data_IF_260261185725
#
_entry.id   IF_260261185725
#
_cell.length_a   1.000
_cell.length_b   1.000
_cell.length_c   1.000
_cell.angle_alpha   90.00
_cell.angle_beta   90.00
_cell.angle_gamma   90.00
#
_symmetry.space_group_name_H-M   'P 1'
#
loop_
_entity.id
_entity.type
_entity.pdbx_description
1 polymer ?
#
# COMPACT_ATOMS: atom_id res chain seq x y z
N UNK A 1 7.68 -12.92 -8.36
CA UNK A 1 7.47 -11.37 -7.58
C UNK A 1 8.86 -10.79 -7.94
N UNK A 2 8.44 -9.82 -8.44
CA UNK A 2 9.89 -8.62 -8.67
C UNK A 2 10.24 -7.62 -7.82
N UNK A 3 9.33 -7.40 -6.36
CA UNK A 3 9.38 -6.35 -5.49
C UNK A 3 8.03 -5.87 -5.11
N UNK A 4 7.87 -5.08 -3.90
CA UNK A 4 6.57 -4.51 -3.37
C UNK A 4 6.72 -3.14 -3.28
N UNK A 5 5.42 -2.78 -3.85
CA UNK A 5 5.51 -1.14 -3.50
C UNK A 5 4.23 -0.88 -2.53
N UNK A 6 4.61 0.49 -1.16
CA UNK A 6 3.85 0.79 -0.31
C UNK A 6 3.15 2.10 -0.51
N UNK A 7 2.25 2.70 -0.20
CA UNK A 7 2.16 4.23 -0.03
C UNK A 7 2.45 4.42 1.06
N UNK A 8 2.64 5.31 1.57
CA UNK A 8 3.35 6.49 3.02
C UNK A 8 2.10 6.69 3.97
N UNK A 9 0.55 6.65 3.47
CA UNK A 9 -0.47 6.69 4.03
C UNK A 9 -1.49 6.35 4.65
N UNK A 10 -1.93 6.22 5.42
CA UNK A 10 -2.53 5.76 6.20
C UNK A 10 -3.87 5.21 5.36
N UNK A 11 -3.71 4.65 4.19
CA UNK A 11 -4.75 3.70 3.18
C UNK A 11 -4.35 2.54 2.96
N UNK A 12 -2.98 2.10 3.68
CA UNK A 12 -2.38 0.61 3.81
C UNK A 12 -2.38 0.12 2.54
N UNK A 13 -2.11 0.82 1.54
CA UNK A 13 -2.20 0.61 -0.10
C UNK A 13 -0.85 -0.49 -0.19
N UNK A 14 -0.99 -1.40 -1.12
CA UNK A 14 0.24 -2.55 -1.06
C UNK A 14 -0.38 -3.21 -2.49
N UNK A 15 1.26 -2.78 -3.53
CA UNK A 15 1.58 -3.40 -4.72
C UNK A 15 2.77 -4.79 -4.74
N UNK A 16 2.19 -5.82 -4.69
CA UNK A 16 3.16 -6.98 -5.20
C UNK A 16 3.59 -7.18 -6.71
N UNK A 17 4.52 -6.76 -6.60
CA UNK A 17 4.94 -6.81 -8.21
C UNK A 17 5.42 -8.26 -8.88
N UNK A 18 4.40 -8.46 -10.33
CA UNK A 18 4.37 -9.69 -10.96
C UNK A 18 5.38 -9.71 -12.21
N UNK A 19 6.33 -10.73 -12.64
CA UNK A 19 6.61 -10.89 -13.61
C UNK A 19 6.25 -10.72 -14.87
N UNK A 20 4.83 -10.76 -14.74
CA UNK A 20 3.81 -11.00 -16.34
C UNK A 20 3.39 -9.42 -16.48
N UNK A 21 3.76 -8.39 -15.79
CA UNK A 21 3.33 -7.06 -16.12
C UNK A 21 1.47 -6.92 -15.99
N UNK A 22 1.44 -7.97 -15.00
CA UNK A 22 -0.06 -8.52 -13.94
C UNK A 22 0.28 -8.05 -12.32
N UNK A 23 0.20 -6.71 -12.16
CA UNK A 23 0.35 -6.79 -10.24
C UNK A 23 -0.37 -6.98 -9.45
N UNK A 24 -0.40 -7.21 -8.45
CA UNK A 24 -1.52 -7.55 -7.45
C UNK A 24 -1.81 -6.15 -6.49
N UNK A 25 -2.68 -5.11 -6.77
CA UNK A 25 -2.67 -4.32 -5.70
C UNK A 25 -3.77 -4.43 -4.69
N UNK A 26 -4.10 -3.75 -3.75
CA UNK A 26 -4.59 -4.24 -2.54
C UNK A 26 -4.47 -2.78 -1.17
N UNK A 27 -5.78 -2.77 -0.67
CA UNK A 27 -5.53 -2.09 0.51
C UNK A 27 -5.75 -3.03 1.59
N UNK A 28 -5.11 -2.78 3.36
CA UNK A 28 -5.49 -3.21 4.43
C UNK A 28 -6.76 -2.24 4.69
N UNK A 29 -7.86 -3.13 5.07
CA UNK A 29 -9.04 -2.66 5.40
C UNK A 29 -9.62 -3.17 6.80
N UNK A 30 -9.49 -2.62 7.86
CA UNK A 30 -10.26 -3.22 9.29
C UNK A 30 -11.50 -2.83 9.15
N UNK A 31 -12.59 -3.26 8.81
CA UNK A 31 -14.26 -3.56 8.51
C UNK A 31 -14.91 -3.79 10.09
N UNK A 32 -13.77 -3.97 11.30
CA UNK A 32 -14.66 -4.61 12.41
C UNK A 32 -14.27 -3.37 13.60
N UNK A 33 -13.39 -2.64 13.08
CA UNK A 33 -13.03 -0.94 14.32
C UNK A 33 -14.14 -0.01 14.20
N UNK A 34 -15.42 -0.46 14.82
CA UNK A 34 -16.07 0.86 15.38
C UNK A 34 -15.52 2.14 15.88
N UNK A 35 -14.18 1.85 16.93
CA UNK A 35 -13.52 2.60 17.56
C UNK A 35 -11.88 2.71 17.26
N UNK A 36 -11.30 3.80 16.91
CA UNK A 36 -10.08 4.36 17.39
C UNK A 36 -8.48 3.53 17.15
N UNK A 37 -8.68 2.34 16.59
CA UNK A 37 -7.27 1.76 16.14
C UNK A 37 -7.39 1.58 14.91
N UNK A 38 -6.35 2.69 14.74
CA UNK A 38 -5.60 2.83 13.33
C UNK A 38 -4.31 2.30 13.17
N UNK A 39 -4.77 0.88 13.72
CA UNK A 39 -3.10 0.04 13.48
C UNK A 39 -2.88 -0.36 12.11
N UNK A 40 -1.78 -0.15 11.84
CA UNK A 40 -1.19 -0.28 10.72
C UNK A 40 -0.66 -1.48 10.37
N UNK A 41 -1.09 -2.13 9.60
CA UNK A 41 -0.36 -3.98 9.04
C UNK A 41 0.12 -4.38 8.26
N UNK A 42 1.17 -3.07 7.45
CA UNK A 42 1.46 -3.35 6.43
C UNK A 42 3.00 -3.86 6.91
N UNK A 43 3.36 -3.77 8.08
CA UNK A 43 4.58 -3.79 8.49
C UNK A 43 4.96 -4.96 8.50
N UNK A 44 3.79 -5.26 9.34
CA UNK A 44 3.63 -7.21 9.46
C UNK A 44 3.17 -7.99 8.23
N UNK A 45 2.77 -7.20 7.37
CA UNK A 45 2.48 -8.20 5.81
C UNK A 45 3.95 -7.81 5.63
N UNK A 46 4.49 -6.92 5.24
CA UNK A 46 6.10 -7.04 4.46
C UNK A 46 6.83 -7.66 5.10
N UNK A 47 7.16 -7.79 6.36
CA UNK A 47 7.69 -8.63 7.36
C UNK A 47 7.78 -10.52 6.87
N UNK A 48 6.24 -10.62 6.64
CA UNK A 48 5.89 -11.80 6.29
C UNK A 48 6.37 -12.48 4.96
N UNK A 49 6.21 -11.40 4.39
CA UNK A 49 6.60 -11.36 2.25
C UNK A 49 7.96 -12.07 2.25
N UNK A 50 8.64 -10.77 2.69
CA UNK A 50 10.23 -10.93 2.66
C UNK A 50 10.87 -12.30 3.24
N UNK A 51 10.19 -12.67 4.34
CA UNK A 51 10.69 -13.50 5.18
C UNK A 51 10.41 -15.25 4.25
N UNK A 52 9.12 -15.36 3.73
CA UNK A 52 8.86 -16.01 2.97
C UNK A 52 9.31 -16.08 1.58
N UNK A 53 9.68 -15.32 0.88
CA UNK A 53 10.53 -14.87 -0.33
C UNK A 53 12.00 -15.26 -0.48
N UNK A 54 12.30 -15.30 1.03
CA UNK A 54 14.20 -15.30 1.33
C UNK A 54 14.15 -16.76 1.23
N UNK A 55 13.36 -17.42 2.18
CA UNK A 55 13.34 -18.61 2.02
C UNK A 55 12.95 -19.61 1.06
N UNK A 56 12.33 -19.37 -0.10
CA UNK A 56 12.19 -19.42 -1.36
C UNK A 56 12.95 -19.41 -2.21
N UNK A 57 13.41 -18.28 -2.54
CA UNK A 57 14.28 -17.58 -3.42
C UNK A 57 16.23 -17.61 -2.98
N UNK A 58 15.78 -17.80 -1.90
CA UNK A 58 17.63 -17.13 -1.22
C UNK A 58 18.35 -15.82 -1.99
N UNK A 59 16.91 -14.78 -1.87
CA UNK A 59 17.55 -13.38 -1.75
C UNK A 59 16.39 -12.71 -1.72
N UNK A 60 17.04 -11.20 -1.31
CA UNK A 60 16.40 -10.28 -0.91
C UNK A 60 14.92 -9.78 -1.77
N UNK A 61 14.00 -9.61 -1.81
CA UNK A 61 12.92 -8.48 -2.25
C UNK A 61 13.00 -7.32 -2.20
N UNK A 62 13.27 -6.35 -3.30
CA UNK A 62 12.83 -4.98 -3.12
C UNK A 62 11.45 -4.31 -2.53
N UNK A 63 11.74 -3.41 -1.50
CA UNK A 63 10.38 -2.84 -1.18
C UNK A 63 10.38 -1.41 -1.67
N UNK A 64 9.61 -0.76 -2.28
CA UNK A 64 9.50 0.36 -2.40
C UNK A 64 8.31 1.33 -1.08
N UNK A 65 8.49 2.38 -0.81
CA UNK A 65 7.48 3.33 -0.02
C UNK A 65 7.76 4.42 -0.67
N UNK A 66 6.35 4.99 -0.88
CA UNK A 66 6.17 6.50 -0.98
C UNK A 66 4.93 6.54 -2.18
N UNK A 67 4.29 7.70 -2.46
CA UNK A 67 3.51 8.23 -3.25
C UNK A 67 3.95 9.49 -4.72
N UNK A 68 3.42 8.79 -5.72
CA UNK A 68 2.60 8.12 -6.24
C UNK A 68 3.09 6.55 -6.48
N UNK A 69 1.68 5.38 -6.13
CA UNK A 69 2.56 4.28 -6.18
C UNK A 69 2.45 4.09 -7.74
N UNK A 70 3.38 3.43 -8.58
CA UNK A 70 3.35 2.63 -9.79
C UNK A 70 3.38 1.47 -9.83
N UNK A 71 2.90 0.83 -11.12
CA UNK A 71 2.14 -0.51 -11.09
C UNK A 71 2.00 -1.50 -12.35
N UNK A 72 1.66 -2.18 -13.00
CA UNK A 72 1.23 -2.65 -14.33
C UNK A 72 0.28 -3.67 -14.32
N UNK A 73 -1.12 -2.90 -14.62
CA UNK A 73 -2.16 -4.18 -14.48
C UNK A 73 -2.57 -4.37 -15.69
N UNK A 74 -2.92 -5.29 -16.43
CA UNK A 74 -2.76 -6.31 -18.22
C UNK A 74 -1.70 -5.76 -18.54
N UNK A 75 -0.53 -5.76 -18.29
CA UNK A 75 0.88 -5.41 -18.84
C UNK A 75 1.03 -4.07 -19.41
N UNK A 76 -0.12 -3.16 -19.03
CA UNK A 76 0.14 -2.13 -19.08
C UNK A 76 0.69 -0.83 -18.10
N UNK A 77 1.84 0.07 -17.91
CA UNK A 77 1.88 0.75 -17.12
C UNK A 77 0.67 1.49 -16.06
N UNK A 78 0.32 2.09 -14.67
CA UNK A 78 -0.74 2.41 -14.28
C UNK A 78 0.37 3.48 -12.83
N UNK A 79 -0.25 4.41 -12.73
CA UNK A 79 -0.05 5.44 -11.53
C UNK A 79 -1.50 5.47 -10.93
N UNK A 80 -0.89 4.78 -9.41
CA UNK A 80 -2.07 5.25 -8.23
C UNK A 80 -1.92 6.80 -7.18
N UNK A 81 -2.45 7.34 -7.65
CA UNK A 81 -2.84 8.75 -6.92
C UNK A 81 -3.50 8.69 -5.64
N UNK A 82 -3.30 8.98 -4.73
CA UNK A 82 -4.05 8.82 -2.95
C UNK A 82 -4.54 10.24 -3.01
N UNK A 83 -5.69 10.07 -2.76
CA UNK A 83 -6.41 11.57 -2.37
C UNK A 83 -6.70 11.51 -1.08
N UNK A 84 -6.61 12.36 0.01
CA UNK A 84 -7.58 12.45 1.71
C UNK A 84 -8.57 13.78 1.21
N UNK A 85 -9.59 12.81 0.77
CA UNK A 85 -11.03 13.69 1.40
C UNK A 85 -10.69 14.58 2.88
N UNK A 86 -9.98 15.64 3.68
CA UNK A 86 -10.16 15.98 4.64
C UNK A 86 -11.78 16.36 4.84
N UNK A 87 -12.29 16.43 5.81
CA UNK A 87 -13.61 16.45 6.40
C UNK A 87 -13.79 18.13 6.03
N UNK A 88 -14.43 18.59 5.44
CA UNK A 88 -14.50 20.75 5.31
C UNK A 88 -14.48 20.42 6.76
N UNK A 89 -13.65 21.80 7.15
CA UNK A 89 -13.76 22.33 8.55
C UNK A 89 -14.50 23.72 7.84
N UNK A 90 -15.60 23.92 8.76
CA UNK A 90 -16.42 25.11 8.38
C UNK A 90 -15.80 26.27 9.33
N UNK A 91 -14.47 26.48 9.11
CA UNK A 91 -13.92 27.86 10.18
C UNK A 91 -15.03 28.85 9.84
N UNK A 92 -15.92 28.85 10.95
CA UNK A 92 -16.92 30.47 11.54
C UNK A 92 -15.58 31.52 11.96
N UNK A 93 -15.25 32.21 11.27
CA UNK A 93 -15.15 33.64 12.06
C UNK A 93 -16.16 34.74 12.54
N UNK A 94 -16.11 34.70 13.62
CA UNK A 94 -16.95 35.68 13.93
C UNK A 94 -16.02 36.88 14.44
N UNK A 95 -16.19 37.84 13.54
CA UNK A 95 -15.86 39.39 13.47
C UNK A 95 -16.66 40.40 14.46
#
# INVERSE_FOLDING_TARGET
>A
MTGISISSGLDQLVVIHLNDGNDFLFSLVNLKDNQNSNINRVGELVAVLLHQYYLLQKRELKVKVGEPVFCKLGKKDKKVDIEFNAPSVISITMN
#
